data_IF_537601055257
#
_entry.id   IF_537601055257
#
_cell.length_a   1.000
_cell.length_b   1.000
_cell.length_c   1.000
_cell.angle_alpha   90.00
_cell.angle_beta   90.00
_cell.angle_gamma   90.00
#
_symmetry.space_group_name_H-M   'P 1'
#
loop_
_entity.id
_entity.type
_entity.pdbx_description
1 polymer ?
#
# COMPACT_ATOMS: atom_id res chain seq x y z
N UNK A 1 -26.80 17.65 7.18
CA UNK A 1 -25.10 17.59 6.55
C UNK A 1 -24.69 16.68 7.28
N UNK A 2 -24.09 15.55 6.60
CA UNK A 2 -22.97 14.67 7.77
C UNK A 2 -21.66 15.42 7.76
N UNK A 3 -21.19 15.34 8.62
CA UNK A 3 -19.50 15.84 8.21
C UNK A 3 -19.13 14.61 7.63
N UNK A 4 -17.76 15.21 7.39
CA UNK A 4 -16.76 14.26 6.67
C UNK A 4 -16.25 13.31 7.56
N UNK A 5 -16.32 13.26 8.92
CA UNK A 5 -16.15 12.49 9.86
C UNK A 5 -16.76 11.32 9.71
N UNK A 6 -18.53 11.96 9.78
CA UNK A 6 -19.56 10.99 9.95
C UNK A 6 -19.60 10.12 8.58
N UNK A 7 -19.12 10.50 7.23
CA UNK A 7 -19.38 9.94 6.24
C UNK A 7 -18.41 9.05 5.79
N UNK A 8 -17.34 9.32 6.38
CA UNK A 8 -16.07 8.21 6.57
C UNK A 8 -16.12 7.20 7.38
N UNK A 9 -16.70 6.92 8.66
CA UNK A 9 -17.24 6.50 9.36
C UNK A 9 -18.27 5.59 9.18
N UNK A 10 -19.33 6.06 8.28
CA UNK A 10 -20.06 5.01 7.20
C UNK A 10 -19.57 4.72 6.37
N UNK A 11 -19.06 4.92 5.38
CA UNK A 11 -18.10 4.18 4.51
C UNK A 11 -17.15 2.96 5.29
N UNK A 12 -16.45 3.92 6.30
CA UNK A 12 -15.65 2.35 6.89
C UNK A 12 -16.62 1.21 7.55
N UNK A 13 -17.54 1.27 8.04
CA UNK A 13 -18.77 0.44 8.32
C UNK A 13 -19.42 -0.40 7.20
N UNK A 14 -19.73 -0.16 6.28
CA UNK A 14 -20.36 -0.74 5.13
C UNK A 14 -19.07 -1.45 4.50
N UNK A 15 -17.61 -0.93 4.16
CA UNK A 15 -16.77 -1.47 3.49
C UNK A 15 -16.24 -3.03 4.49
N UNK A 16 -15.94 -2.60 5.73
CA UNK A 16 -16.08 -3.89 6.81
C UNK A 16 -16.87 -4.91 6.41
N UNK A 17 -18.12 -4.49 6.36
CA UNK A 17 -19.76 -5.68 6.07
C UNK A 17 -19.57 -6.21 4.87
N UNK A 18 -19.40 -5.43 3.96
CA UNK A 18 -19.35 -6.05 2.40
C UNK A 18 -17.61 -6.96 2.52
N UNK A 19 -17.04 -6.70 3.13
CA UNK A 19 -15.79 -7.27 2.90
C UNK A 19 -15.53 -8.56 3.83
N UNK A 20 -16.26 -8.73 5.00
CA UNK A 20 -16.44 -9.45 5.82
C UNK A 20 -15.64 -10.99 5.89
N UNK A 21 -16.31 -11.34 4.64
CA UNK A 21 -16.00 -12.89 4.93
C UNK A 21 -14.53 -12.80 4.25
N UNK A 22 -13.65 -12.00 3.46
CA UNK A 22 -12.66 -11.72 3.24
C UNK A 22 -10.92 -11.43 4.44
N UNK A 23 -11.76 -10.97 5.25
CA UNK A 23 -11.06 -10.81 6.56
C UNK A 23 -10.73 -12.29 7.53
N UNK A 24 -9.18 -12.54 7.66
CA UNK A 24 -9.10 -13.49 8.92
C UNK A 24 -9.63 -12.92 10.54
N UNK A 25 -9.87 -13.72 11.10
CA UNK A 25 -10.46 -13.07 12.20
C UNK A 25 -9.30 -12.16 13.17
N UNK A 26 -8.14 -12.50 13.81
CA UNK A 26 -7.75 -11.27 13.89
C UNK A 26 -7.10 -9.79 13.50
N UNK A 27 -7.50 -9.96 12.26
CA UNK A 27 -7.68 -8.64 11.14
C UNK A 27 -8.96 -7.87 11.80
N UNK A 28 -10.08 -9.01 11.90
CA UNK A 28 -11.14 -8.08 12.03
C UNK A 28 -11.54 -7.78 13.38
N UNK A 29 -10.64 -8.41 14.57
CA UNK A 29 -10.88 -8.24 16.01
C UNK A 29 -10.00 -6.65 16.11
N UNK A 30 -8.58 -6.49 15.28
CA UNK A 30 -7.77 -5.30 15.21
C UNK A 30 -8.58 -4.27 14.98
N UNK A 31 -9.40 -4.39 13.33
CA UNK A 31 -10.16 -3.00 12.92
C UNK A 31 -11.78 -2.74 13.63
N UNK A 32 -12.15 -3.75 14.61
CA UNK A 32 -12.99 -3.75 14.75
C UNK A 32 -13.21 -2.81 16.09
N UNK A 33 -11.78 -2.81 16.99
CA UNK A 33 -11.78 -1.97 17.52
C UNK A 33 -11.88 -0.57 17.43
N UNK A 34 -12.61 -0.01 18.51
CA UNK A 34 -13.36 1.38 18.32
C UNK A 34 -12.24 2.14 18.70
N UNK A 35 -11.21 2.27 19.46
CA UNK A 35 -10.12 3.35 19.66
C UNK A 35 -9.44 3.50 18.07
N UNK A 36 -8.99 2.10 17.58
CA UNK A 36 -8.43 2.21 16.44
C UNK A 36 -9.21 2.70 14.92
N UNK A 37 -10.53 2.28 15.13
CA UNK A 37 -11.47 3.03 14.08
C UNK A 37 -10.98 4.50 14.30
N UNK A 38 -11.27 5.14 14.98
CA UNK A 38 -11.83 6.30 15.51
C UNK A 38 -10.60 7.11 15.38
N UNK A 39 -9.00 7.08 15.71
CA UNK A 39 -7.79 6.99 14.95
C UNK A 39 -7.94 7.16 13.66
N UNK A 40 -8.05 5.64 12.85
CA UNK A 40 -8.38 5.73 11.67
C UNK A 40 -8.65 6.68 11.02
N UNK A 41 -10.23 6.92 11.30
CA UNK A 41 -11.16 7.85 10.83
C UNK A 41 -10.26 9.52 10.72
N UNK A 42 -9.98 9.78 12.16
CA UNK A 42 -9.35 10.76 12.14
C UNK A 42 -7.93 10.95 11.29
N UNK A 43 -6.99 10.11 11.67
CA UNK A 43 -5.97 9.78 10.37
C UNK A 43 -6.16 9.94 8.78
N UNK A 44 -7.42 10.50 8.75
CA UNK A 44 -7.97 10.49 7.22
C UNK A 44 -8.84 11.88 6.87
N UNK A 45 -9.18 12.33 7.89
CA UNK A 45 -10.21 13.62 8.14
C UNK A 45 -9.91 14.87 7.14
N UNK A 46 -8.33 15.07 7.02
CA UNK A 46 -7.49 16.20 6.24
C UNK A 46 -7.67 16.06 5.12
N UNK A 47 -7.11 14.48 4.53
CA UNK A 47 -6.73 14.26 3.21
C UNK A 47 -6.02 14.33 2.59
N UNK A 48 -4.46 14.68 3.51
CA UNK A 48 -3.43 15.08 3.76
C UNK A 48 -2.90 12.90 3.05
N UNK A 49 -3.34 12.17 3.58
CA UNK A 49 -3.36 10.92 3.48
C UNK A 49 -3.40 10.66 1.69
N UNK A 50 -4.78 11.19 0.75
CA UNK A 50 -4.90 11.02 -0.35
C UNK A 50 -3.63 11.25 -1.38
N UNK A 51 -2.93 13.06 -0.92
CA UNK A 51 -1.70 13.37 -1.57
C UNK A 51 -0.76 11.99 -1.72
N UNK A 52 -0.29 11.57 -0.25
CA UNK A 52 0.55 10.57 0.37
C UNK A 52 0.41 9.46 -0.58
N UNK A 53 -0.71 8.95 -0.34
CA UNK A 53 -0.63 7.63 -1.18
C UNK A 53 -0.46 7.82 -3.14
N UNK A 54 -0.92 9.31 -3.30
CA UNK A 54 -0.84 9.31 -4.54
C UNK A 54 0.80 9.49 -5.31
N UNK A 55 1.64 9.85 -3.96
CA UNK A 55 2.99 9.95 -4.43
C UNK A 55 3.77 8.63 -4.14
N UNK A 56 3.02 7.95 -3.13
CA UNK A 56 3.77 6.50 -3.19
C UNK A 56 3.55 5.64 -4.75
N UNK A 57 1.86 5.86 -5.28
CA UNK A 57 1.79 5.00 -6.62
C UNK A 57 2.72 5.57 -7.44
N UNK A 58 3.12 6.96 -7.63
CA UNK A 58 4.11 7.55 -8.79
C UNK A 58 5.70 7.10 -8.28
N UNK A 59 5.60 6.65 -7.12
CA UNK A 59 7.28 6.26 -6.79
C UNK A 59 7.27 5.10 -6.81
N UNK A 60 6.02 3.72 -6.45
CA UNK A 60 5.93 2.62 -7.04
C UNK A 60 6.18 2.30 -8.15
N UNK A 61 5.23 3.33 -8.92
CA UNK A 61 5.46 3.47 -11.15
C UNK A 61 6.84 3.53 -11.15
N UNK A 62 7.40 4.43 -10.79
CA UNK A 62 8.76 5.14 -11.23
C UNK A 62 9.70 4.08 -10.88
N UNK A 63 9.77 3.31 -9.79
CA UNK A 63 11.14 2.47 -9.53
C UNK A 63 10.51 1.05 -10.24
N UNK A 64 9.69 0.85 -10.36
CA UNK A 64 9.08 -0.54 -11.19
C UNK A 64 9.33 -0.59 -12.47
N UNK A 65 9.27 1.12 -13.19
CA UNK A 65 10.12 0.80 -14.21
C UNK A 65 11.44 0.95 -14.50
N UNK A 66 11.96 1.69 -13.21
CA UNK A 66 13.52 1.43 -13.11
C UNK A 66 14.49 0.15 -13.02
N UNK A 67 13.79 -0.54 -12.48
CA UNK A 67 13.59 -2.18 -11.61
C UNK A 67 13.71 -3.28 -13.41
N UNK A 68 12.54 -3.07 -13.73
CA UNK A 68 12.58 -3.42 -15.10
C UNK A 68 13.85 -3.10 -15.80
N UNK A 69 13.82 -2.27 -16.53
CA UNK A 69 14.77 -1.86 -17.15
C UNK A 69 15.84 -2.16 -17.09
N UNK A 70 16.60 -1.78 -15.66
CA UNK A 70 17.66 -2.88 -15.24
C UNK A 70 18.16 -4.12 -15.42
N UNK A 71 16.81 -5.48 -14.92
CA UNK A 71 16.96 -6.05 -15.50
C UNK A 71 16.62 -6.57 -17.07
N UNK A 72 16.49 -6.07 -17.91
CA UNK A 72 16.39 -6.19 -19.37
C UNK A 72 17.78 -5.74 -19.75
N UNK A 73 18.89 -4.45 -19.34
CA UNK A 73 19.71 -4.24 -19.46
C UNK A 73 20.65 -5.40 -18.66
N UNK A 74 21.07 -6.18 -18.08
CA UNK A 74 21.84 -7.14 -17.19
C UNK A 74 21.21 -8.44 -18.16
N UNK A 75 20.13 -8.64 -18.19
CA UNK A 75 19.55 -9.81 -18.97
C UNK A 75 20.59 -9.74 -20.59
N UNK A 76 20.18 -8.99 -21.12
CA UNK A 76 21.00 -8.13 -22.37
C UNK A 76 22.41 -8.57 -22.69
N UNK A 77 23.10 -7.66 -21.34
CA UNK A 77 24.75 -7.67 -21.30
C UNK A 77 25.33 -9.46 -21.77
N UNK A 78 24.39 -10.34 -21.00
CA UNK A 78 24.96 -11.68 -20.47
C UNK A 78 24.42 -11.90 -21.79
N UNK A 79 23.30 -12.01 -22.43
CA UNK A 79 23.30 -12.63 -23.83
C UNK A 79 24.20 -12.26 -24.76
N UNK A 80 24.69 -11.10 -24.84
CA UNK A 80 25.68 -10.52 -25.79
C UNK A 80 27.70 -11.03 -24.86
N UNK A 81 27.42 -11.19 -24.16
CA UNK A 81 28.76 -11.81 -23.45
C UNK A 81 28.81 -13.75 -23.74
N UNK A 82 27.60 -13.79 -24.43
CA UNK A 82 27.65 -15.55 -24.41
C UNK A 82 27.82 -16.12 -22.86
N UNK A 83 27.41 -15.76 -21.40
CA UNK A 83 27.69 -16.56 -20.50
C UNK A 83 26.39 -15.89 -19.98
N UNK A 84 25.08 -15.95 -20.81
CA UNK A 84 23.89 -16.10 -20.18
C UNK A 84 23.57 -17.88 -19.47
N UNK A 85 23.14 -17.84 -18.42
CA UNK A 85 22.74 -19.08 -17.71
C UNK A 85 21.33 -18.65 -16.80
N UNK A 86 20.50 -19.86 -16.60
CA UNK A 86 19.77 -19.52 -15.52
C UNK A 86 19.77 -19.06 -14.09
N UNK A 87 20.36 -19.80 -13.79
CA UNK A 87 21.60 -19.42 -12.66
C UNK A 87 21.67 -17.74 -12.48
N UNK A 88 22.59 -16.70 -13.55
CA UNK A 88 22.44 -15.78 -13.59
C UNK A 88 21.45 -15.01 -13.84
N UNK A 89 20.02 -15.29 -14.93
CA UNK A 89 18.72 -14.72 -14.73
C UNK A 89 18.14 -14.63 -13.21
N UNK A 90 18.33 -15.93 -12.35
CA UNK A 90 17.68 -15.63 -10.98
C UNK A 90 18.57 -14.56 -10.50
N UNK A 91 19.78 -14.54 -10.18
CA UNK A 91 20.69 -13.76 -9.88
C UNK A 91 20.46 -12.49 -9.90
N UNK A 92 19.63 -11.72 -11.24
CA UNK A 92 19.44 -10.78 -11.77
C UNK A 92 17.80 -10.54 -10.95
N UNK A 93 17.07 -11.65 -11.00
CA UNK A 93 15.32 -11.55 -10.80
C UNK A 93 15.47 -11.42 -8.99
N UNK A 94 16.15 -11.91 -8.54
CA UNK A 94 16.68 -12.03 -6.62
C UNK A 94 17.33 -10.67 -6.62
N UNK A 95 17.67 -9.91 -7.40
CA UNK A 95 18.09 -8.14 -7.21
C UNK A 95 16.81 -7.56 -7.38
N UNK A 96 15.78 -7.59 -8.63
CA UNK A 96 14.92 -7.02 -8.71
C UNK A 96 13.98 -6.79 -7.53
N UNK A 97 13.62 -8.10 -6.79
CA UNK A 97 12.84 -8.45 -5.69
C UNK A 97 13.27 -7.95 -4.39
N UNK A 98 14.46 -7.88 -4.50
CA UNK A 98 15.47 -7.22 -3.03
C UNK A 98 15.02 -5.52 -2.94
N UNK A 99 14.70 -4.98 -4.27
CA UNK A 99 14.60 -3.64 -4.48
C UNK A 99 12.87 -3.74 -4.69
N UNK A 100 12.41 -4.54 -5.03
CA UNK A 100 11.10 -4.06 -4.48
C UNK A 100 10.40 -4.39 -3.00
N UNK A 101 11.08 -5.27 -2.17
CA UNK A 101 11.14 -5.40 -1.20
C UNK A 101 11.20 -4.05 -0.05
N UNK A 102 12.61 -3.45 -0.79
CA UNK A 102 13.14 -1.87 -0.19
C UNK A 102 11.99 -1.11 -0.25
N UNK A 103 11.68 -0.90 -1.52
CA UNK A 103 10.51 0.34 -1.75
C UNK A 103 9.06 -0.21 -0.66
N UNK A 104 8.72 -1.27 -0.84
CA UNK A 104 7.27 -1.50 0.03
C UNK A 104 7.67 -1.26 1.74
N UNK A 105 9.37 -1.52 2.02
CA UNK A 105 9.71 -0.90 3.38
C UNK A 105 9.40 0.29 3.47
N UNK A 106 9.83 1.45 2.20
CA UNK A 106 9.73 2.88 2.23
C UNK A 106 8.54 3.55 2.43
N UNK A 107 7.28 3.11 1.37
CA UNK A 107 6.13 3.21 1.65
C UNK A 107 5.59 2.71 3.04
N UNK A 108 6.02 1.58 3.70
CA UNK A 108 5.59 1.49 5.09
C UNK A 108 5.81 2.63 6.12
N UNK A 109 7.11 3.12 5.90
CA UNK A 109 7.70 3.93 6.38
C UNK A 109 6.83 5.63 6.59
N UNK A 110 7.19 5.65 5.05
CA UNK A 110 5.87 7.30 4.98
C UNK A 110 4.50 6.51 5.84
N UNK A 111 3.58 5.60 5.77
CA UNK A 111 2.05 5.49 5.62
C UNK A 111 2.32 5.57 7.65
N UNK A 112 3.12 5.22 8.11
CA UNK A 112 3.39 4.87 9.84
C UNK A 112 3.88 6.52 9.68
N UNK A 113 4.80 7.44 9.60
CA UNK A 113 5.15 8.61 9.85
C UNK A 113 3.99 9.93 9.45
N UNK A 114 2.88 9.40 8.46
CA UNK A 114 1.72 10.02 8.57
C UNK A 114 1.00 9.74 9.58
N UNK A 115 1.00 9.02 10.56
CA UNK A 115 0.41 8.34 11.64
C UNK A 115 -0.57 8.02 11.34
N UNK A 116 -0.62 7.09 10.51
CA UNK A 116 -2.06 6.02 9.88
C UNK A 116 -1.68 4.39 10.73
N UNK A 117 -2.61 4.62 11.26
CA UNK A 117 -2.64 3.33 12.49
C UNK A 117 -3.25 1.80 11.33
N UNK A 118 -2.81 1.21 12.38
CA UNK A 118 -2.27 -0.46 11.41
C UNK A 118 -1.16 -0.53 10.77
N UNK A 119 -0.35 0.39 10.13
CA UNK A 119 0.49 0.32 9.36
C UNK A 119 1.57 -0.01 10.60
N UNK A 120 2.46 -0.88 10.23
CA UNK A 120 3.85 -1.00 10.63
C UNK A 120 5.17 -2.00 9.59
N UNK A 121 6.19 -1.51 10.03
CA UNK A 121 7.33 -2.70 8.82
C UNK A 121 6.50 -4.12 9.28
N UNK A 122 6.13 -4.59 7.79
CA UNK A 122 6.52 -6.15 8.00
C UNK A 122 6.60 -6.78 7.05
N UNK A 123 7.29 -7.94 6.77
CA UNK A 123 7.12 -8.91 5.75
C UNK A 123 5.76 -10.30 6.03
N UNK A 124 5.28 -9.94 7.13
CA UNK A 124 3.86 -11.53 7.44
C UNK A 124 3.44 -11.30 6.44
N UNK A 125 2.78 -11.83 5.97
CA UNK A 125 1.82 -12.43 5.13
C UNK A 125 0.64 -11.73 5.27
N UNK A 126 -0.13 -11.81 6.74
CA UNK A 126 -1.23 -11.61 7.46
C UNK A 126 -0.99 -10.02 7.68
N UNK A 127 0.15 -9.68 7.79
CA UNK A 127 -0.04 -7.55 8.39
C UNK A 127 -0.03 -7.32 6.58
N UNK A 128 0.46 -7.71 5.83
CA UNK A 128 0.59 -6.74 4.70
C UNK A 128 -0.96 -7.06 3.59
N UNK A 129 -1.61 -8.13 3.96
CA UNK A 129 -3.39 -8.38 3.59
C UNK A 129 -4.13 -6.99 4.24
N UNK A 130 -3.21 -6.96 5.34
CA UNK A 130 -4.44 -6.62 6.75
C UNK A 130 -4.10 -4.60 6.10
N UNK A 131 -2.24 -4.36 5.91
CA UNK A 131 -2.18 -2.83 5.15
C UNK A 131 -2.83 -2.63 3.73
N UNK A 132 -2.91 -3.66 3.04
CA UNK A 132 -3.75 -3.74 1.78
C UNK A 132 -5.34 -3.32 2.14
N UNK A 133 -5.47 -3.90 3.05
CA UNK A 133 -7.14 -3.83 2.90
C UNK A 133 -7.45 -2.30 3.18
N UNK A 134 -6.69 -2.06 4.24
CA UNK A 134 -6.32 -0.47 4.78
C UNK A 134 -6.39 0.79 3.43
N UNK A 135 -5.15 0.22 2.55
CA UNK A 135 -5.12 1.18 1.28
C UNK A 135 -6.18 1.12 0.87
N UNK A 136 -6.90 -0.15 0.45
CA UNK A 136 -8.25 -0.04 -0.31
C UNK A 136 -9.55 0.51 0.09
N UNK A 137 -9.36 0.49 1.18
CA UNK A 137 -10.46 1.32 1.87
C UNK A 137 -9.89 2.49 1.46
N UNK A 138 -9.06 3.11 1.84
CA UNK A 138 -8.89 4.44 2.08
C UNK A 138 -8.87 4.87 0.24
N UNK A 139 -8.74 4.19 -0.56
CA UNK A 139 -8.77 4.40 -2.36
C UNK A 139 -10.44 4.49 -2.29
N UNK A 140 -11.10 3.79 -1.86
CA UNK A 140 -12.95 4.28 -1.61
C UNK A 140 -13.37 5.23 -1.55
N UNK A 141 -12.19 6.24 -0.81
CA UNK A 141 -12.83 7.41 -0.39
C UNK A 141 -12.85 8.80 -1.22
N UNK A 142 -11.77 8.47 -1.99
CA UNK A 142 -11.30 9.34 -3.20
C UNK A 142 -12.14 10.29 -3.23
N UNK A 143 -13.14 9.82 -3.78
CA UNK A 143 -15.13 10.39 -4.23
C UNK A 143 -15.12 11.51 -3.19
N UNK A 144 -14.95 10.98 -1.84
CA UNK A 144 -15.58 12.09 -0.93
C UNK A 144 -14.34 13.36 -0.58
N UNK A 145 -13.69 13.42 -1.33
CA UNK A 145 -12.52 14.34 -1.43
C UNK A 145 -12.19 15.17 -2.90
N UNK A 146 -12.67 14.16 -3.74
CA UNK A 146 -12.25 14.86 -5.12
C UNK A 146 -13.62 16.01 -5.32
N UNK A 147 -14.69 15.90 -4.83
CA UNK A 147 -15.91 16.81 -4.99
C UNK A 147 -15.58 17.84 -4.01
N UNK A 148 -14.37 18.87 -3.57
CA UNK A 148 -14.40 19.71 -3.04
C UNK A 148 -12.91 20.71 -3.49
N UNK A 149 -12.48 20.03 -5.09
CA UNK A 149 -11.59 21.45 -6.17
C UNK A 149 -12.61 22.05 -7.31
N UNK A 150 -13.89 22.67 -6.56
CA UNK A 150 -14.43 23.79 -7.24
C UNK A 150 -14.43 25.00 -6.60
#
# INVERSE_FOLDING_TARGET
MLTRKELIAMRLYEFLTSNSEKLNETTKARISNKETRDSLIDSLVDGTVFSILESLRDLQDLKDKELWAQRESKIKELRESGTFTDQKKREIDKEILEGLDETVKEQQNMLICTGLPLFKQSLDSEELRLQMFIIQFILTLKDIYDDQQE
#
